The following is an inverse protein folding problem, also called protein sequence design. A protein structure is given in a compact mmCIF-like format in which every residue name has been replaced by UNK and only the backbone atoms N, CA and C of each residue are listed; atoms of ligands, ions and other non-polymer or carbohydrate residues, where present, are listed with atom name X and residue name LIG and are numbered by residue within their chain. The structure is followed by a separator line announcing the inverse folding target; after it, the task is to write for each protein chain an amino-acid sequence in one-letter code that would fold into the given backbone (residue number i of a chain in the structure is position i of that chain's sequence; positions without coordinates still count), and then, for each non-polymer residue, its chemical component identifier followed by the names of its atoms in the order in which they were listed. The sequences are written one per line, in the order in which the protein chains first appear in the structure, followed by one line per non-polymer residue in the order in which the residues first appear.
data_IF_656266556043
#
_entry.id   IF_656266556043
#
_cell.length_a   1.000
_cell.length_b   1.000
_cell.length_c   1.000
_cell.angle_alpha   90.00
_cell.angle_beta   90.00
_cell.angle_gamma   90.00
#
_symmetry.space_group_name_H-M   'P 1'
#
loop_
_entity.id
_entity.type
_entity.pdbx_description
1 polymer ?
#
# COMPACT_ATOMS: atom_id res chain seq x y z
N UNK A 1 -15.41 -6.27 10.75
CA UNK A 1 -15.83 -5.51 9.82
C UNK A 1 -15.77 -5.99 8.34
N UNK A 2 -16.60 -5.93 7.45
CA UNK A 2 -17.19 -6.14 6.23
C UNK A 2 -15.90 -4.95 4.86
N UNK A 3 -15.21 -5.91 4.12
CA UNK A 3 -14.41 -5.50 3.29
C UNK A 3 -14.07 -6.05 2.03
N UNK A 4 -14.25 -5.06 0.94
CA UNK A 4 -13.61 -5.96 -0.05
C UNK A 4 -12.54 -6.57 -0.44
N UNK A 5 -11.94 -7.99 -0.85
CA UNK A 5 -10.82 -8.39 -1.41
C UNK A 5 -10.17 -7.95 -2.49
N UNK A 6 -9.06 -7.74 -2.73
CA UNK A 6 -8.81 -7.95 -4.33
C UNK A 6 -7.38 -8.89 -4.24
N UNK A 7 -7.90 -9.79 -5.48
CA UNK A 7 -6.49 -10.47 -5.78
C UNK A 7 -5.62 -10.15 -7.11
N UNK A 8 -4.35 -10.37 -7.40
CA UNK A 8 -3.75 -10.28 -8.87
C UNK A 8 -3.97 -10.27 -9.96
N UNK A 9 -4.84 -11.76 -9.83
CA UNK A 9 -5.21 -12.38 -11.39
C UNK A 9 -6.07 -11.75 -11.86
N UNK A 10 -7.51 -11.13 -11.03
CA UNK A 10 -8.35 -10.89 -11.29
C UNK A 10 -8.47 -8.81 -11.69
N UNK A 11 -7.71 -8.34 -10.53
CA UNK A 11 -8.15 -7.16 -10.09
C UNK A 11 -6.44 -6.51 -10.18
N UNK A 12 -5.31 -7.18 -10.68
CA UNK A 12 -4.38 -6.65 -11.21
C UNK A 12 -3.47 -5.97 -9.63
N UNK A 13 -3.61 -6.11 -8.58
CA UNK A 13 -3.40 -5.60 -7.31
C UNK A 13 -3.76 -6.60 -6.01
N UNK A 14 -2.93 -6.46 -5.17
CA UNK A 14 -3.39 -7.47 -3.57
C UNK A 14 -4.21 -6.37 -3.02
N UNK A 15 -4.91 -6.54 -2.34
CA UNK A 15 -5.25 -5.57 -1.41
C UNK A 15 -7.12 -6.08 -0.49
N UNK A 16 -7.08 -5.32 0.48
CA UNK A 16 -8.37 -5.02 1.01
C UNK A 16 -8.52 -3.93 1.08
N UNK A 17 -10.24 -3.32 0.90
CA UNK A 17 -10.54 -2.10 1.41
C UNK A 17 -11.89 -2.20 2.12
N UNK A 18 -11.27 -1.21 3.04
CA UNK A 18 -12.34 -1.02 4.46
C UNK A 18 -13.30 0.43 3.87
N UNK A 19 -14.97 0.30 3.89
CA UNK A 19 -15.57 1.27 4.06
C UNK A 19 -15.76 1.99 5.40
N UNK A 20 -15.17 3.72 5.47
CA UNK A 20 -15.59 4.05 6.69
C UNK A 20 -17.49 4.13 7.22
N UNK A 21 -17.44 4.56 8.38
CA UNK A 21 -19.09 4.30 8.49
C UNK A 21 -19.51 5.32 7.81
N UNK A 22 -19.03 6.52 8.17
CA UNK A 22 -19.46 8.22 7.59
C UNK A 22 -18.99 8.08 6.36
N UNK A 23 -20.13 8.88 5.20
CA UNK A 23 -19.58 9.06 3.53
C UNK A 23 -18.53 9.41 3.78
N UNK A 24 -17.44 9.53 3.66
CA UNK A 24 -16.19 9.62 2.90
C UNK A 24 -15.59 9.99 1.54
N UNK A 25 -14.94 11.15 0.89
CA UNK A 25 -14.65 11.02 -0.73
C UNK A 25 -12.68 10.68 -0.03
N UNK A 26 -12.56 10.81 0.76
CA UNK A 26 -10.76 10.52 1.27
C UNK A 26 -10.50 8.97 1.81
N UNK A 27 -9.72 8.57 0.62
CA UNK A 27 -8.88 6.88 0.85
C UNK A 27 -7.36 7.37 1.58
N UNK A 28 -7.02 6.19 2.40
CA UNK A 28 -5.56 6.24 2.70
C UNK A 28 -5.28 4.90 2.59
N UNK A 29 -4.19 4.68 1.18
CA UNK A 29 -3.71 3.30 0.68
C UNK A 29 -2.22 2.94 2.14
N UNK A 30 -2.59 1.98 2.55
CA UNK A 30 -2.02 1.56 3.80
C UNK A 30 -1.28 0.31 4.09
N UNK A 31 0.25 1.03 3.53
CA UNK A 31 1.25 0.20 3.36
C UNK A 31 1.68 -0.68 4.31
N UNK A 32 1.48 -1.77 5.76
CA UNK A 32 1.10 -1.90 6.66
C UNK A 32 1.00 -3.29 6.95
N UNK A 33 2.19 -3.91 7.32
CA UNK A 33 2.33 -5.31 7.63
C UNK A 33 2.79 -6.14 6.19
N UNK A 34 2.41 -7.57 6.31
CA UNK A 34 3.13 -8.47 5.48
C UNK A 34 2.21 -9.28 4.35
N UNK A 35 0.49 -8.75 4.76
CA UNK A 35 -0.68 -8.94 4.24
C UNK A 35 -1.56 -7.84 4.53
N UNK A 36 -1.79 -7.40 3.43
CA UNK A 36 -3.27 -6.56 3.97
C UNK A 36 -4.47 -6.91 4.81
N UNK A 37 -4.62 -8.24 5.19
CA UNK A 37 -5.28 -8.44 6.58
C UNK A 37 -4.60 -8.98 7.45
N UNK A 38 -3.47 -8.79 8.00
CA UNK A 38 -2.70 -9.86 9.01
C UNK A 38 -3.05 -8.43 9.90
N UNK A 39 -2.33 -8.72 11.37
CA UNK A 39 -2.72 -7.87 12.83
C UNK A 39 -2.33 -6.29 12.52
N UNK A 40 -1.24 -6.36 11.85
CA UNK A 40 -0.39 -4.48 11.52
C UNK A 40 -1.49 -3.78 10.67
N UNK A 41 -1.86 -4.22 9.26
CA UNK A 41 -2.91 -4.08 8.49
C UNK A 41 -4.11 -3.44 8.94
N UNK A 42 -4.91 -4.36 9.95
CA UNK A 42 -5.55 -4.14 10.46
C UNK A 42 -5.59 -3.27 11.92
N UNK A 43 -4.57 -3.18 12.30
CA UNK A 43 -4.36 -1.79 13.39
C UNK A 43 -4.94 -0.66 13.03
N UNK A 44 -3.79 -0.71 12.05
CA UNK A 44 -3.96 0.47 11.23
C UNK A 44 -5.16 0.86 10.16
N UNK A 45 -6.16 -0.23 10.11
CA UNK A 45 -7.10 0.24 9.21
C UNK A 45 -8.21 0.91 10.40
N UNK A 46 -8.04 0.26 11.77
CA UNK A 46 -8.84 0.74 13.40
C UNK A 46 -9.09 2.18 13.41
N UNK A 47 -7.37 2.25 12.81
CA UNK A 47 -6.50 4.24 13.55
C UNK A 47 -7.84 4.64 12.77
N UNK A 48 -7.14 4.69 11.32
CA UNK A 48 -7.63 5.17 10.20
C UNK A 48 -8.95 5.24 9.91
N UNK A 49 -9.99 4.34 9.95
CA UNK A 49 -11.54 4.24 9.88
C UNK A 49 -11.84 5.63 11.24
N UNK A 50 -11.49 5.49 12.11
CA UNK A 50 -11.85 6.43 13.26
C UNK A 50 -11.84 8.06 13.05
N UNK A 51 -10.24 8.26 12.01
CA UNK A 51 -9.73 9.57 11.48
C UNK A 51 -11.11 9.61 10.20
N UNK A 52 -12.09 9.07 9.65
CA UNK A 52 -13.17 9.15 9.09
C UNK A 52 -12.82 9.40 8.02
N UNK A 53 -11.59 8.19 7.52
CA UNK A 53 -11.76 8.41 6.27
C UNK A 53 -11.43 6.84 5.45
N UNK A 54 -11.61 6.14 4.46
CA UNK A 54 -11.68 5.03 3.84
C UNK A 54 -9.97 4.15 3.53
N UNK A 55 -10.54 3.08 4.15
CA UNK A 55 -9.00 2.58 4.10
C UNK A 55 -8.96 1.05 2.61
N UNK A 56 -7.51 1.50 1.69
CA UNK A 56 -7.04 0.30 1.21
C UNK A 56 -5.68 -0.07 1.83
N UNK A 57 -5.81 -1.28 2.58
CA UNK A 57 -4.65 -2.02 2.82
C UNK A 57 -3.88 -2.84 1.71
N UNK A 58 -2.95 -2.46 1.28
CA UNK A 58 -1.71 -2.91 0.60
C UNK A 58 -0.13 -3.60 0.84
N UNK A 59 -0.16 -4.14 0.58
CA UNK A 59 1.27 -4.92 0.88
C UNK A 59 2.04 -5.60 0.00
N UNK A 60 3.61 -5.36 0.08
CA UNK A 60 4.43 -6.35 -1.42
C UNK A 60 4.57 -7.65 -0.25
N UNK A 61 3.21 -8.04 0.18
CA UNK A 61 3.74 -9.70 1.32
C UNK A 61 3.92 -10.81 0.56
N UNK A 62 4.05 -11.57 0.98
CA UNK A 62 4.17 -13.17 0.44
C UNK A 62 3.35 -13.37 -0.73
N UNK A 63 1.92 -13.24 -0.55
CA UNK A 63 0.86 -14.09 -1.38
C UNK A 63 0.91 -12.96 -2.71
N UNK A 64 1.47 -11.60 -2.66
CA UNK A 64 1.73 -10.70 -3.89
C UNK A 64 3.14 -11.11 -4.33
N UNK A 65 4.02 -10.13 -5.05
CA UNK A 65 5.29 -9.96 -5.39
C UNK A 65 6.32 -10.09 -4.32
N UNK A 66 5.80 -10.03 -3.17
CA UNK A 66 6.82 -9.95 -1.89
C UNK A 66 7.44 -7.87 -1.89
N UNK A 67 8.25 -8.03 -1.28
CA UNK A 67 9.49 -6.67 -1.54
C UNK A 67 10.51 -6.69 -2.91
N UNK A 68 10.38 -7.32 -3.40
CA UNK A 68 11.37 -7.31 -4.67
C UNK A 68 11.19 -7.25 -5.42
N UNK A 69 11.96 -5.67 -6.48
CA UNK A 69 11.19 -4.97 -7.45
C UNK A 69 9.23 -5.43 -7.73
N UNK A 70 8.94 -4.49 -6.64
CA UNK A 70 7.11 -4.16 -6.40
C UNK A 70 6.92 -3.70 -7.24
N UNK A 71 5.97 -3.90 -8.49
CA UNK A 71 5.54 -3.25 -9.51
C UNK A 71 4.80 -1.88 -9.35
N UNK A 72 5.03 -0.81 -9.35
CA UNK A 72 3.94 0.26 -8.92
C UNK A 72 2.73 0.43 -9.78
N UNK A 73 2.88 -0.33 -10.67
CA UNK A 73 1.45 -0.26 -11.57
C UNK A 73 0.10 -0.80 -10.60
N UNK A 74 0.76 -1.46 -9.76
CA UNK A 74 -0.36 -2.60 -8.92
C UNK A 74 -0.65 -1.40 -8.13
N UNK A 75 0.06 0.11 -7.52
CA UNK A 75 -0.35 0.75 -6.63
C UNK A 75 -1.26 2.24 -7.52
N UNK A 76 -0.86 2.35 -9.14
CA UNK A 76 -1.57 2.94 -9.80
C UNK A 76 -2.95 2.60 -10.13
N UNK A 77 -3.44 1.17 -10.38
CA UNK A 77 -4.30 0.46 -10.43
C UNK A 77 -5.46 0.66 -9.16
N UNK A 78 -4.78 0.63 -7.99
CA UNK A 78 -5.35 0.92 -6.83
C UNK A 78 -5.53 1.99 -6.61
N UNK A 79 -5.05 3.08 -7.06
CA UNK A 79 -5.70 4.41 -7.06
C UNK A 79 -6.81 4.87 -8.05
N UNK A 80 -6.57 4.18 -9.24
CA UNK A 80 -7.42 4.06 -10.34
C UNK A 80 -9.07 3.94 -9.71
N UNK A 81 -8.95 2.34 -9.22
CA UNK A 81 -9.81 1.80 -8.74
C UNK A 81 -10.41 3.19 -7.33
N UNK A 82 -9.81 3.17 -6.17
CA UNK A 82 -10.64 4.31 -5.53
C UNK A 82 -11.42 5.48 -5.51
N UNK A 83 -10.54 6.69 -7.12
CA UNK A 83 -11.21 7.35 -7.85
C UNK A 83 -12.59 7.02 -8.21
N UNK A 84 -12.75 5.62 -9.00
CA UNK A 84 -13.87 5.30 -9.55
C UNK A 84 -14.82 4.55 -8.71
N UNK A 85 -14.49 4.75 -7.41
CA UNK A 85 -15.81 4.26 -5.44
C UNK A 85 -15.25 5.70 -5.22
N UNK A 86 -15.32 6.98 -5.68
CA UNK A 86 -16.17 7.78 -4.80
C UNK A 86 -14.93 8.40 -4.18
N UNK A 87 -13.42 8.03 -4.11
CA UNK A 87 -12.68 8.72 -3.75
C UNK A 87 -11.89 9.92 -4.02
N UNK A 88 -12.10 10.84 -4.15
CA UNK A 88 -11.34 12.24 -4.23
C UNK A 88 -9.55 12.62 -3.79
N UNK A 89 -9.96 11.98 -2.59
CA UNK A 89 -8.74 12.49 -2.05
C UNK A 89 -7.64 11.39 -1.61
N UNK A 90 -6.80 10.94 -1.70
CA UNK A 90 -6.22 9.81 -1.84
C UNK A 90 -4.54 10.20 -1.02
N UNK A 91 -4.23 9.52 -0.05
CA UNK A 91 -3.10 9.66 0.70
C UNK A 91 -2.61 8.13 0.51
N UNK A 92 -1.25 7.69 1.19
CA UNK A 92 -0.24 6.61 1.07
C UNK A 92 0.27 6.85 2.20
N UNK A 93 0.74 5.57 3.10
CA UNK A 93 1.23 5.44 4.44
C UNK A 93 2.45 4.40 4.33
N UNK A 94 3.57 4.51 4.45
CA UNK A 94 4.25 2.88 4.76
C UNK A 94 4.95 3.42 5.34
N UNK A 95 5.93 2.13 5.94
CA UNK A 95 6.99 2.23 7.15
C UNK A 95 8.13 1.26 6.44
N UNK A 96 9.65 1.86 6.80
CA UNK A 96 10.47 1.39 5.96
C UNK A 96 10.94 0.96 4.98
N UNK A 97 10.83 -0.10 4.26
CA UNK A 97 10.76 -0.36 2.75
C UNK A 97 9.24 0.17 1.93
N UNK A 98 8.03 -0.19 2.83
CA UNK A 98 7.29 0.40 1.94
C UNK A 98 6.74 2.12 2.33
N UNK A 99 7.74 2.47 3.60
CA UNK A 99 8.06 3.95 3.55
C UNK A 99 8.56 4.85 2.16
N UNK A 100 9.52 4.00 2.17
CA UNK A 100 10.61 4.85 0.52
C UNK A 100 9.51 4.36 -0.69
N UNK A 101 8.64 3.08 -0.73
CA UNK A 101 7.70 2.70 -1.72
C UNK A 101 7.04 3.89 -1.77
N UNK A 102 5.80 4.60 -0.87
CA UNK A 102 5.13 5.31 -0.68
C UNK A 102 5.52 6.64 -1.20
N UNK A 103 6.92 6.89 -0.71
CA UNK A 103 7.53 8.17 -1.15
C UNK A 103 7.51 8.12 -2.73
N UNK A 104 8.14 6.97 -2.76
CA UNK A 104 8.33 6.77 -4.72
C UNK A 104 6.90 6.98 -5.63
N UNK A 105 5.78 6.44 -5.29
CA UNK A 105 4.86 6.41 -5.26
C UNK A 105 3.94 7.96 -5.58
N UNK A 106 3.89 8.62 -4.37
CA UNK A 106 3.56 10.04 -4.19
C UNK A 106 4.33 11.09 -4.86
N UNK A 107 5.63 10.29 -5.51
CA UNK A 107 6.56 11.50 -6.59
C UNK A 107 6.09 11.08 -7.77
N UNK A 108 5.56 10.20 -8.21
CA UNK A 108 5.13 9.71 -9.82
C UNK A 108 3.47 9.69 -9.71
N UNK A 109 2.60 9.94 -8.83
CA UNK A 109 1.29 9.67 -9.03
C UNK A 109 0.87 10.74 -8.81
N UNK A 110 0.32 11.97 -9.35
CA UNK A 110 -0.07 13.19 -8.98
C UNK A 110 -1.35 13.28 -8.40
N UNK A 111 -2.19 11.88 -8.33
CA UNK A 111 -3.55 11.98 -7.79
C UNK A 111 -3.25 11.33 -6.26
N UNK A 112 -1.60 11.28 -5.49
CA UNK A 112 -1.67 11.28 -4.10
C UNK A 112 -1.00 12.44 -3.68
N UNK A 113 -2.40 12.95 -2.58
CA UNK A 113 -2.55 13.99 -2.27
C UNK A 113 -1.28 14.07 -0.94
N UNK A 114 -1.02 13.14 -0.21
CA UNK A 114 -0.48 13.43 0.86
C UNK A 114 0.45 11.43 0.77
N UNK A 115 1.79 12.19 1.59
CA UNK A 115 2.54 10.70 1.86
C UNK A 115 3.24 10.47 3.06
N UNK A 116 2.55 9.84 4.00
CA UNK A 116 2.79 9.62 5.08
C UNK A 116 4.19 8.53 5.44
N UNK A 117 5.98 8.60 5.10
CA UNK A 117 6.91 7.45 5.20
C UNK A 117 7.24 7.67 6.75
N UNK A 118 7.37 6.06 7.74
CA UNK A 118 7.95 6.08 8.92
C UNK A 118 8.90 5.03 8.48
N UNK A 119 10.04 6.03 8.68
CA UNK A 119 11.93 5.32 8.59
C UNK A 119 12.10 5.24 7.01
N UNK A 120 11.65 6.04 6.52
CA UNK A 120 12.26 5.58 5.17
C UNK A 120 13.69 5.51 4.94
N UNK A 121 14.36 4.71 3.88
CA UNK A 121 15.31 5.10 2.95
C UNK A 121 15.49 6.03 2.09
N UNK A 122 16.82 6.65 2.11
CA UNK A 122 16.85 7.78 1.25
C UNK A 122 17.10 7.50 0.09
N UNK A 123 16.92 6.48 -0.43
CA UNK A 123 17.55 5.57 -1.93
C UNK A 123 16.33 4.70 -1.90
N UNK A 124 16.10 4.36 -3.16
CA UNK A 124 14.91 3.42 -3.80
C UNK A 124 15.37 2.04 -3.56
N UNK A 125 14.77 0.80 -2.71
CA UNK A 125 15.63 -0.51 -2.78
C UNK A 125 14.87 -1.09 -3.68
N UNK A 126 15.56 -2.27 -4.46
CA UNK A 126 15.48 -3.51 -4.88
C UNK A 126 14.20 -4.20 -4.19
N UNK A 127 14.37 -4.32 -2.56
CA UNK A 127 13.43 -4.98 -1.67
C UNK A 127 14.32 -6.41 -1.20
N UNK A 128 13.31 -7.15 -0.84
CA UNK A 128 13.97 -8.93 -0.55
C UNK A 128 13.21 -9.46 -1.28
N UNK A 129 14.20 -10.50 -1.89
CA UNK A 129 13.48 -11.73 -2.33
C UNK A 129 13.27 -12.53 -1.53
N UNK A 130 12.48 -13.24 -1.66
CA UNK A 130 11.47 -14.42 -1.20
C UNK A 130 12.59 -15.56 -0.92
N UNK A 131 13.07 -16.23 0.21
CA UNK A 131 13.82 -17.47 0.09
C UNK A 131 15.23 -17.30 0.01
N UNK A 132 15.89 -16.46 -0.03
CA UNK A 132 17.22 -15.77 0.50
C UNK A 132 17.70 -15.04 1.84
N UNK A 133 18.40 -15.61 2.15
CA UNK A 133 18.90 -15.39 3.68
C UNK A 133 19.28 -14.20 3.81
N UNK A 134 19.71 -12.99 2.38
CA UNK A 134 20.52 -12.10 2.35
C UNK A 134 20.18 -10.78 0.84
N UNK A 135 18.94 -10.51 0.88
CA UNK A 135 18.55 -9.59 0.24
C UNK A 135 19.15 -8.72 -0.44
N UNK A 136 20.37 -8.23 0.39
CA UNK A 136 21.90 -7.53 -0.28
C UNK A 136 22.64 -7.93 -1.35
N UNK A 137 22.95 -9.42 -1.42
CA UNK A 137 23.29 -9.67 -2.31
C UNK A 137 23.48 -9.37 -3.68
N UNK A 138 22.29 -9.38 -4.36
CA UNK A 138 22.15 -9.07 -6.10
C UNK A 138 22.11 -7.53 -5.92
N UNK A 139 22.52 -6.93 -5.52
CA UNK A 139 22.90 -5.39 -6.28
C UNK A 139 23.66 -5.82 -7.70
N UNK A 140 23.24 -4.86 -9.02
CA UNK A 140 23.78 -5.47 -9.84
C UNK A 140 25.08 -3.67 -9.47
N UNK A 141 26.16 -4.12 -9.51
CA UNK A 141 27.47 -3.60 -9.33
C UNK A 141 27.51 -3.06 -10.70
#
# INVERSE_FOLDING_TARGET
MKHIHFDVEKDGFYAAYWKCKNDSNCAVIAMLGDDPEDYMARSAVKWLLRLGVNVLTMSPGKKDYGHHNYPLERIEKAITWLKSHGNAKIGIAGASTTGTLALTAASLFGDISLSIAMTPSDFVWQGFMQGKKDGFREWPI
#
